data_IF_681020029850
#
_entry.id   IF_681020029850
#
_cell.length_a   1.000
_cell.length_b   1.000
_cell.length_c   1.000
_cell.angle_alpha   90.00
_cell.angle_beta   90.00
_cell.angle_gamma   90.00
#
_symmetry.space_group_name_H-M   'P 1'
#
loop_
_entity.id
_entity.type
_entity.pdbx_description
1 polymer ?
#
# COMPACT_ATOMS: atom_id res chain seq x y z
N UNK A 1 2.81 0.38 -28.87
CA UNK A 1 4.27 0.66 -27.88
C UNK A 1 3.84 0.90 -26.59
N UNK A 2 3.88 -0.51 -25.74
CA UNK A 2 4.00 -0.39 -24.28
C UNK A 2 5.51 0.55 -23.60
N UNK A 3 5.36 1.93 -23.21
CA UNK A 3 6.05 2.42 -22.71
C UNK A 3 5.72 1.57 -21.35
N UNK A 4 6.30 0.54 -20.40
CA UNK A 4 6.11 0.12 -19.35
C UNK A 4 6.75 1.83 -18.62
N UNK A 5 6.11 2.49 -18.20
CA UNK A 5 6.88 3.24 -17.03
C UNK A 5 6.57 2.85 -15.99
N UNK A 6 8.47 2.38 -15.65
CA UNK A 6 8.40 1.73 -14.61
C UNK A 6 9.05 3.08 -13.86
N UNK A 7 9.27 2.36 -12.47
CA UNK A 7 9.81 3.27 -11.20
C UNK A 7 11.07 4.02 -11.64
N UNK A 8 11.54 3.32 -12.64
CA UNK A 8 12.75 3.58 -13.17
C UNK A 8 13.38 4.76 -13.39
N UNK A 9 12.25 5.44 -14.12
CA UNK A 9 11.95 6.20 -14.90
C UNK A 9 12.27 7.87 -14.57
N UNK A 10 13.01 8.60 -15.34
CA UNK A 10 13.15 9.67 -14.37
C UNK A 10 12.11 10.70 -14.68
N UNK A 11 10.90 9.93 -15.31
CA UNK A 11 9.55 10.89 -15.59
C UNK A 11 8.95 10.51 -13.91
N UNK A 12 9.21 9.61 -13.73
CA UNK A 12 8.05 9.13 -12.46
C UNK A 12 8.31 9.76 -10.94
N UNK A 13 9.99 10.38 -10.34
CA UNK A 13 10.00 11.76 -9.08
C UNK A 13 9.22 12.63 -9.32
N UNK A 14 9.27 13.43 -10.84
CA UNK A 14 8.46 14.58 -10.82
C UNK A 14 6.91 14.27 -11.31
N UNK A 15 6.57 13.34 -11.01
CA UNK A 15 4.88 13.38 -10.68
C UNK A 15 4.31 13.18 -9.31
N UNK A 16 5.66 12.63 -8.57
CA UNK A 16 5.31 12.80 -6.91
C UNK A 16 6.40 13.44 -6.31
N UNK A 17 6.73 15.04 -7.11
CA UNK A 17 6.88 16.18 -6.03
C UNK A 17 6.80 17.01 -5.33
N UNK A 18 5.26 16.91 -5.70
CA UNK A 18 4.36 17.60 -5.40
C UNK A 18 3.49 16.76 -3.70
N UNK A 19 3.63 15.22 -3.80
CA UNK A 19 3.09 14.55 -2.81
C UNK A 19 4.23 14.25 -1.56
N UNK A 20 3.54 14.13 -0.66
CA UNK A 20 4.46 13.61 0.63
C UNK A 20 5.21 11.98 0.56
N UNK A 21 6.37 12.35 0.94
CA UNK A 21 7.14 10.90 0.49
C UNK A 21 6.02 9.89 1.23
N UNK A 22 5.50 9.92 2.09
CA UNK A 22 4.42 8.68 2.54
C UNK A 22 3.04 8.50 1.29
N UNK A 23 2.52 9.21 0.41
CA UNK A 23 1.83 9.05 -0.69
C UNK A 23 2.70 8.78 -1.36
N UNK A 24 3.92 8.76 -1.83
CA UNK A 24 5.03 7.92 -2.57
C UNK A 24 5.16 6.53 -2.72
N UNK A 25 5.10 6.40 -1.36
CA UNK A 25 5.30 5.11 -1.40
C UNK A 25 4.15 4.13 -1.24
N UNK A 26 2.72 4.40 -0.67
CA UNK A 26 1.76 4.32 -0.65
C UNK A 26 0.72 4.07 -2.59
N UNK A 27 1.61 4.74 -3.19
CA UNK A 27 0.96 4.40 -4.87
C UNK A 27 1.85 3.25 -5.69
N UNK A 28 2.82 3.04 -4.85
CA UNK A 28 3.55 1.67 -5.43
C UNK A 28 2.81 0.60 -4.61
N UNK A 29 2.36 0.51 -3.32
CA UNK A 29 1.94 -0.60 -2.58
C UNK A 29 0.71 -0.76 -3.20
N UNK A 30 -0.24 0.18 -3.34
CA UNK A 30 -1.72 0.20 -3.68
C UNK A 30 -1.35 -0.81 -5.20
N UNK A 31 -0.77 -0.61 -6.15
CA UNK A 31 -0.29 -1.59 -7.07
C UNK A 31 -0.39 -2.79 -7.15
N UNK A 32 0.51 -3.19 -5.82
CA UNK A 32 0.88 -4.49 -5.53
C UNK A 32 -0.07 -5.42 -5.49
N UNK A 33 -0.36 -6.20 -6.40
CA UNK A 33 -1.53 -7.53 -6.27
C UNK A 33 -1.24 -8.36 -4.90
N UNK A 34 -0.35 -8.59 -4.68
CA UNK A 34 0.06 -9.45 -2.89
C UNK A 34 -0.49 -8.47 -1.88
N UNK A 35 -0.26 -6.98 -1.79
CA UNK A 35 -0.87 -5.63 -0.74
C UNK A 35 -2.47 -5.86 -1.51
N UNK A 36 -2.71 -5.62 -2.06
CA UNK A 36 -4.54 -5.93 -2.42
C UNK A 36 -5.12 -6.86 -2.22
N UNK A 37 -4.14 -8.15 -2.28
CA UNK A 37 -4.96 -9.50 -1.58
C UNK A 37 -4.97 -9.03 -0.38
N UNK A 38 -4.34 -8.98 0.33
CA UNK A 38 -4.02 -9.13 1.86
C UNK A 38 -4.59 -8.31 2.45
N UNK A 39 -4.59 -6.95 2.03
CA UNK A 39 -5.71 -5.53 2.43
C UNK A 39 -7.47 -6.58 1.81
N UNK A 40 -7.65 -6.67 1.03
CA UNK A 40 -9.27 -6.77 1.02
C UNK A 40 -9.66 -8.26 1.53
N UNK A 41 -8.64 -9.17 2.19
CA UNK A 41 -8.96 -10.26 2.94
C UNK A 41 -8.77 -9.48 4.69
N UNK A 42 -7.72 -8.69 4.98
CA UNK A 42 -8.15 -8.30 6.09
C UNK A 42 -9.47 -7.27 6.23
N UNK A 43 -9.61 -6.71 5.97
CA UNK A 43 -11.06 -6.19 5.39
C UNK A 43 -12.35 -6.33 5.83
N UNK A 44 -12.58 -8.10 5.49
CA UNK A 44 -13.84 -8.51 5.40
C UNK A 44 -13.62 -9.39 6.87
N UNK A 45 -12.52 -9.32 6.97
CA UNK A 45 -12.63 -9.65 8.85
C UNK A 45 -13.37 -9.02 9.83
N UNK A 46 -13.69 -9.39 10.77
CA UNK A 46 -14.69 -8.31 11.72
C UNK A 46 -13.90 -7.91 13.04
N UNK A 47 -14.05 -7.47 14.16
CA UNK A 47 -13.57 -8.13 15.41
C UNK A 47 -12.03 -8.07 15.77
N UNK A 48 -11.65 -9.20 16.69
CA UNK A 48 -10.59 -9.64 17.00
C UNK A 48 -9.27 -9.72 16.04
N UNK A 49 -10.31 -10.89 15.10
CA UNK A 49 -9.87 -11.25 13.78
C UNK A 49 -9.12 -9.97 12.78
N UNK A 50 -9.55 -8.91 12.11
CA UNK A 50 -9.64 -8.14 11.39
C UNK A 50 -8.83 -7.08 12.02
N UNK A 51 -8.09 -7.21 13.69
CA UNK A 51 -7.19 -6.59 14.08
C UNK A 51 -5.89 -7.22 14.06
N UNK A 52 -5.96 -8.21 14.24
CA UNK A 52 -4.87 -9.15 14.23
C UNK A 52 -3.98 -9.15 12.56
N UNK A 53 -5.37 -9.27 11.50
CA UNK A 53 -4.71 -9.21 10.16
C UNK A 53 -4.32 -8.02 9.61
N UNK A 54 -4.52 -7.21 9.99
CA UNK A 54 -4.47 -5.62 9.59
C UNK A 54 -2.91 -5.43 10.11
N UNK A 55 -2.90 -5.92 11.87
CA UNK A 55 -1.13 -6.11 12.20
C UNK A 55 -0.19 -6.90 11.50
N UNK A 56 -0.59 -8.21 11.08
CA UNK A 56 0.32 -9.06 10.37
C UNK A 56 0.39 -7.92 8.54
N UNK A 57 -0.69 -7.58 8.34
CA UNK A 57 -0.58 -6.62 7.29
C UNK A 57 0.76 -5.31 7.27
N UNK A 58 0.38 -5.10 8.49
CA UNK A 58 1.05 -3.68 8.84
C UNK A 58 2.79 -3.78 8.95
N UNK A 59 2.99 -5.05 9.55
CA UNK A 59 4.39 -5.82 10.06
C UNK A 59 5.20 -5.95 8.48
N UNK A 60 4.21 -6.85 7.67
CA UNK A 60 4.61 -7.27 6.56
C UNK A 60 5.32 -6.25 5.47
N UNK A 61 4.26 -4.95 5.30
CA UNK A 61 5.10 -3.68 4.38
C UNK A 61 5.18 -2.57 4.79
N UNK A 62 5.51 -2.77 5.93
CA UNK A 62 6.12 -1.30 7.00
C UNK A 62 5.41 -0.01 6.87
N UNK A 63 4.02 -0.45 7.74
CA UNK A 63 2.26 0.48 7.47
C UNK A 63 2.51 0.37 9.23
N UNK A 64 1.45 1.41 9.20
CA UNK A 64 0.94 1.85 10.59
C UNK A 64 -1.04 1.60 10.18
N UNK A 65 -1.49 1.14 10.42
CA UNK A 65 -3.10 1.48 10.47
C UNK A 65 -3.39 2.15 11.84
N UNK A 66 -3.92 3.08 11.86
CA UNK A 66 -4.97 3.30 12.93
C UNK A 66 -6.91 2.59 12.76
N UNK A 67 -6.72 1.86 13.28
CA UNK A 67 -8.14 0.93 13.37
C UNK A 67 -8.66 1.11 14.15
N UNK A 68 -10.56 2.01 14.06
CA UNK A 68 -11.05 2.09 15.20
C UNK A 68 -11.68 0.77 15.74
N UNK A 69 -11.79 1.13 16.97
CA UNK A 69 -12.04 0.12 17.69
C UNK A 69 -13.51 0.04 17.90
#
# INVERSE_FOLDING_TARGET
MDQVTGWQSPYFPKIFELYDRADFAQEFLRRSPAYRGGYAFAAAASGADRARLFRRLASRWGLVFRLRS
#
